data_IF_003593630383
#
_entry.id   IF_003593630383
#
_cell.length_a   1.000
_cell.length_b   1.000
_cell.length_c   1.000
_cell.angle_alpha   90.00
_cell.angle_beta   90.00
_cell.angle_gamma   90.00
#
_symmetry.space_group_name_H-M   'P 1'
#
loop_
_entity.id
_entity.type
_entity.pdbx_description
1 polymer ?
#
# COMPACT_ATOMS: atom_id res chain seq x y z
N UNK A 1 7.17 35.47 49.90
CA UNK A 1 5.90 34.31 49.25
C UNK A 1 5.50 34.65 48.08
N UNK A 2 5.14 35.71 47.14
CA UNK A 2 4.76 36.04 45.67
C UNK A 2 6.04 35.40 44.63
N UNK A 3 7.78 35.47 44.68
CA UNK A 3 8.28 35.00 43.68
C UNK A 3 8.08 32.97 44.02
N UNK A 4 7.73 32.28 45.24
CA UNK A 4 7.40 31.20 45.36
C UNK A 4 6.25 30.83 44.23
N UNK A 5 5.33 31.27 44.27
CA UNK A 5 4.09 31.45 43.63
C UNK A 5 4.38 31.58 41.88
N UNK A 6 4.52 31.98 41.63
CA UNK A 6 5.51 32.63 40.65
C UNK A 6 6.13 31.22 39.74
N UNK A 7 7.16 30.76 40.90
CA UNK A 7 8.35 29.93 40.34
C UNK A 7 7.48 28.24 40.30
N UNK A 8 6.28 28.16 40.91
CA UNK A 8 5.20 27.19 41.22
C UNK A 8 4.18 27.19 40.10
N UNK A 9 3.92 28.53 39.20
CA UNK A 9 3.13 28.16 38.37
C UNK A 9 3.93 27.77 37.05
N UNK A 10 5.15 28.63 36.95
CA UNK A 10 6.17 28.40 35.88
C UNK A 10 6.40 27.17 35.50
N UNK A 11 6.37 26.29 37.27
CA UNK A 11 7.36 25.21 36.78
C UNK A 11 5.46 23.74 36.66
N UNK A 12 4.65 24.27 36.87
CA UNK A 12 3.23 23.74 36.10
C UNK A 12 2.72 23.90 34.85
N UNK A 13 3.03 25.02 34.20
CA UNK A 13 2.74 25.52 33.01
C UNK A 13 4.05 24.48 31.88
N UNK A 14 5.29 24.39 32.14
CA UNK A 14 6.02 23.36 31.86
C UNK A 14 5.90 21.69 31.71
N UNK A 15 5.07 21.54 33.04
CA UNK A 15 4.63 20.01 33.04
C UNK A 15 3.78 19.88 32.08
N UNK A 16 2.49 21.15 31.54
CA UNK A 16 1.45 20.91 30.87
C UNK A 16 1.96 20.81 29.40
N UNK A 17 2.94 21.23 28.97
CA UNK A 17 3.47 21.11 27.76
C UNK A 17 3.31 19.76 26.94
N UNK A 18 1.99 19.39 27.14
CA UNK A 18 1.94 18.01 26.09
C UNK A 18 2.24 18.47 24.50
N UNK A 19 3.39 17.46 23.90
CA UNK A 19 3.79 17.86 22.78
C UNK A 19 2.57 17.03 21.98
N UNK A 20 1.95 18.31 21.24
CA UNK A 20 0.86 17.70 20.13
C UNK A 20 1.81 17.37 18.88
N UNK A 21 2.02 15.90 18.72
CA UNK A 21 3.48 14.98 17.80
C UNK A 21 2.03 14.99 16.62
N UNK A 22 2.69 15.68 15.16
CA UNK A 22 1.52 15.81 13.90
C UNK A 22 1.66 14.34 13.59
N UNK A 23 0.77 14.23 12.91
CA UNK A 23 0.19 13.04 12.11
C UNK A 23 1.32 12.62 10.97
N UNK A 24 2.10 11.75 10.98
CA UNK A 24 2.72 11.57 9.68
C UNK A 24 1.54 11.30 8.47
N UNK A 25 1.51 12.08 7.36
CA UNK A 25 0.77 12.15 5.93
C UNK A 25 1.20 11.26 5.15
N UNK A 26 0.22 9.72 5.11
CA UNK A 26 0.74 8.91 4.01
C UNK A 26 -0.25 8.78 2.85
N UNK A 27 0.31 9.09 1.63
CA UNK A 27 -0.16 8.85 0.64
C UNK A 27 -0.41 7.79 0.13
N UNK A 28 -1.27 6.66 0.12
CA UNK A 28 -0.96 5.13 -0.83
C UNK A 28 -1.71 5.56 -2.18
N UNK A 29 -1.17 4.70 -2.57
CA UNK A 29 -1.77 4.45 -4.33
C UNK A 29 -2.95 3.70 -4.45
N UNK A 30 -2.95 2.88 -3.67
CA UNK A 30 -3.72 1.92 -3.67
C UNK A 30 -4.69 1.49 -2.27
N UNK A 31 -5.46 1.26 -2.48
CA UNK A 31 -6.42 0.96 -1.02
C UNK A 31 -5.76 -0.53 -0.05
N UNK A 32 -5.43 -1.45 -0.75
CA UNK A 32 -4.63 -2.15 0.44
C UNK A 32 -3.56 -1.95 1.00
N UNK A 33 -2.28 -1.28 0.21
CA UNK A 33 -1.54 -0.08 0.68
C UNK A 33 -2.05 0.51 2.15
N UNK A 34 -2.94 1.13 1.80
CA UNK A 34 -3.81 2.15 2.43
C UNK A 34 -3.74 1.44 4.31
N UNK A 35 -4.81 0.54 3.63
CA UNK A 35 -5.11 -0.47 4.99
C UNK A 35 -3.68 -1.29 5.43
N UNK A 36 -2.78 -1.87 4.90
CA UNK A 36 -1.67 -2.22 5.80
C UNK A 36 -1.21 -1.17 6.83
N UNK A 37 -0.77 0.07 5.89
CA UNK A 37 0.35 1.55 6.47
C UNK A 37 -0.75 1.77 7.54
N UNK A 38 -1.97 1.82 7.69
CA UNK A 38 -2.94 2.21 8.63
C UNK A 38 -2.74 1.19 10.22
N UNK A 39 -2.65 -0.18 9.67
CA UNK A 39 -2.60 -1.43 10.42
C UNK A 39 -0.77 -1.07 11.26
N UNK A 40 -0.06 -0.78 10.63
CA UNK A 40 1.39 -0.03 11.26
C UNK A 40 1.67 1.05 11.93
N UNK A 41 0.76 2.04 11.50
CA UNK A 41 0.93 3.46 11.50
C UNK A 41 -0.64 3.72 12.56
N UNK A 42 -1.22 3.10 12.70
CA UNK A 42 -2.49 3.32 14.33
C UNK A 42 -2.76 4.73 14.16
N UNK A 43 -2.42 5.13 15.22
CA UNK A 43 -3.16 7.03 15.38
C UNK A 43 -2.11 7.74 14.88
N UNK A 44 -1.15 7.47 15.01
CA UNK A 44 -0.20 8.47 14.07
C UNK A 44 -0.20 8.73 12.86
N UNK A 45 -0.53 8.08 12.18
CA UNK A 45 -0.84 8.37 10.64
C UNK A 45 -1.93 8.64 10.50
N UNK A 46 -1.86 10.06 9.30
CA UNK A 46 -3.34 10.42 8.58
C UNK A 46 -3.08 9.23 6.92
N UNK A 47 -3.88 8.53 6.75
CA UNK A 47 -3.40 8.10 5.35
C UNK A 47 -4.64 8.70 4.51
N UNK A 48 -4.03 9.01 3.09
CA UNK A 48 -5.06 9.27 1.90
C UNK A 48 -4.75 8.55 0.70
N UNK A 49 -6.10 8.02 0.57
CA UNK A 49 -5.39 6.87 -0.82
C UNK A 49 -6.02 7.23 -2.06
N UNK A 50 -5.36 7.07 -2.94
CA UNK A 50 -5.50 7.95 -4.34
C UNK A 50 -6.43 7.32 -5.41
N UNK A 51 -6.20 5.65 -5.42
CA UNK A 51 -7.40 5.38 -5.82
C UNK A 51 -8.55 4.58 -5.68
N UNK A 52 -9.38 4.60 -5.63
CA UNK A 52 -10.84 3.76 -5.20
C UNK A 52 -10.89 2.71 -5.25
N UNK A 53 -10.97 1.65 -4.30
CA UNK A 53 -11.24 0.17 -4.66
C UNK A 53 -12.45 -0.07 -6.04
N UNK A 54 -13.07 0.89 -6.35
CA UNK A 54 -13.81 0.28 -7.59
C UNK A 54 -13.17 0.75 -8.92
N UNK A 55 -11.90 0.98 -8.88
CA UNK A 55 -11.38 1.63 -9.70
C UNK A 55 -10.26 0.51 -10.51
N UNK A 56 -9.84 0.17 -11.83
CA UNK A 56 -8.80 -0.45 -11.92
C UNK A 56 -7.53 0.47 -12.19
N UNK A 57 -6.35 0.17 -11.58
CA UNK A 57 -4.96 0.87 -11.18
C UNK A 57 -4.14 1.44 -12.12
N UNK A 58 -4.36 0.40 -13.16
CA UNK A 58 -3.69 0.26 -14.32
C UNK A 58 -4.16 1.50 -15.71
N UNK A 59 -5.56 1.69 -15.11
CA UNK A 59 -6.37 2.96 -15.98
C UNK A 59 -6.59 4.10 -15.10
N UNK A 60 -6.32 4.57 -14.03
CA UNK A 60 -6.18 5.65 -13.76
C UNK A 60 -5.31 6.82 -14.30
N UNK A 61 -6.11 7.65 -14.71
CA UNK A 61 -5.45 9.59 -14.87
C UNK A 61 -5.53 10.21 -13.59
N UNK A 62 -4.36 11.00 -13.58
CA UNK A 62 -4.00 11.77 -12.54
C UNK A 62 -4.57 13.12 -12.41
N UNK A 63 -5.26 13.58 -11.48
CA UNK A 63 -5.79 14.38 -11.52
C UNK A 63 -5.42 15.21 -10.14
N UNK A 64 -6.10 16.62 -9.95
CA UNK A 64 -5.41 17.31 -9.73
C UNK A 64 -5.18 17.39 -7.68
N UNK A 65 -6.25 16.48 -7.49
CA UNK A 65 -6.45 16.57 -6.18
C UNK A 65 -5.14 15.28 -5.61
N UNK A 66 -4.94 14.42 -6.53
CA UNK A 66 -3.97 13.39 -6.32
C UNK A 66 -2.39 14.13 -6.06
N UNK A 67 -2.31 15.28 -6.83
CA UNK A 67 -0.94 16.26 -7.02
C UNK A 67 -0.91 16.93 -5.76
N UNK A 68 -2.25 17.34 -4.98
CA UNK A 68 -1.82 17.73 -3.96
C UNK A 68 -2.17 16.89 -2.69
N UNK A 69 -1.83 15.92 -3.05
CA UNK A 69 -2.15 14.78 -1.65
C UNK A 69 -0.65 14.84 -1.76
N UNK A 70 -0.13 14.81 -3.13
CA UNK A 70 1.62 14.58 -2.61
C UNK A 70 2.39 15.31 -2.39
N UNK A 71 1.39 16.56 -2.38
CA UNK A 71 2.24 17.80 -2.07
C UNK A 71 2.48 17.46 -1.03
N UNK A 72 1.25 17.40 0.02
CA UNK A 72 1.33 17.35 1.57
C UNK A 72 1.91 16.25 2.17
N UNK A 73 2.73 15.03 1.28
CA UNK A 73 2.77 13.77 2.21
C UNK A 73 3.70 13.87 2.46
N UNK A 74 4.17 13.01 3.65
CA UNK A 74 5.91 12.66 4.10
C UNK A 74 6.06 11.63 3.57
N UNK A 75 4.78 10.54 3.26
CA UNK A 75 5.12 9.50 2.77
C UNK A 75 4.38 8.80 1.76
N UNK A 76 4.98 8.96 0.91
CA UNK A 76 4.21 8.29 -0.32
C UNK A 76 4.41 6.71 -0.75
N UNK A 77 3.40 5.92 -0.62
CA UNK A 77 3.65 4.33 -0.47
C UNK A 77 2.62 4.12 -1.54
N UNK A 78 3.44 3.10 -2.62
CA UNK A 78 3.25 2.95 -4.13
C UNK A 78 3.80 0.90 -4.07
N UNK A 79 2.80 0.78 -5.48
CA UNK A 79 2.80 -0.83 -5.46
C UNK A 79 4.10 -0.96 -6.43
N UNK A 80 4.71 -0.15 -7.53
CA UNK A 80 5.57 -0.13 -8.43
C UNK A 80 5.07 -1.47 -9.61
N UNK A 81 6.42 -1.83 -9.87
CA UNK A 81 6.18 -2.87 -10.79
C UNK A 81 5.36 -2.17 -12.46
N UNK A 82 5.40 -0.88 -12.73
CA UNK A 82 4.81 -0.19 -13.57
C UNK A 82 3.02 -0.49 -13.57
N UNK A 83 2.70 -1.10 -12.25
CA UNK A 83 1.24 -0.72 -12.01
C UNK A 83 0.98 1.16 -12.08
N UNK A 84 1.46 1.70 -11.58
CA UNK A 84 0.90 3.02 -11.63
C UNK A 84 1.25 4.09 -12.73
N UNK A 85 2.17 3.54 -13.63
CA UNK A 85 2.61 3.94 -14.70
C UNK A 85 2.05 5.50 -15.51
N UNK A 86 0.62 5.33 -15.06
CA UNK A 86 -0.36 6.28 -15.99
C UNK A 86 -0.24 7.58 -15.32
N UNK A 87 0.22 7.44 -13.79
CA UNK A 87 -0.35 8.66 -12.97
C UNK A 87 0.88 8.90 -11.87
N UNK A 88 1.72 7.67 -11.62
CA UNK A 88 2.47 7.77 -10.12
C UNK A 88 3.71 8.64 -10.86
N UNK A 89 4.32 9.06 -12.16
CA UNK A 89 5.45 9.68 -12.19
C UNK A 89 4.91 11.00 -12.21
N UNK A 90 3.70 11.72 -12.70
CA UNK A 90 3.14 13.02 -12.24
C UNK A 90 2.68 13.68 -11.58
N UNK A 91 2.43 13.15 -10.34
CA UNK A 91 1.91 13.03 -9.09
C UNK A 91 3.81 13.63 -8.27
N UNK A 92 4.65 12.54 -8.44
CA UNK A 92 6.50 12.96 -7.92
C UNK A 92 6.81 14.01 -8.55
N UNK A 93 6.52 14.39 -10.14
CA UNK A 93 7.11 15.89 -10.91
C UNK A 93 6.24 16.83 -10.16
N UNK A 94 5.04 16.67 -10.27
CA UNK A 94 4.02 18.10 -10.07
C UNK A 94 3.85 17.94 -8.73
N UNK A 95 3.83 17.16 -8.04
CA UNK A 95 3.38 17.80 -6.80
C UNK A 95 4.34 19.08 -6.10
N UNK A 96 5.86 19.15 -6.53
CA UNK A 96 6.92 19.19 -6.16
C UNK A 96 7.21 19.57 -4.75
N UNK A 97 7.43 18.12 -4.26
CA UNK A 97 7.71 17.94 -3.00
C UNK A 97 8.85 17.00 -2.78
N UNK A 98 9.95 17.56 -2.29
CA UNK A 98 10.99 16.53 -2.43
C UNK A 98 11.32 15.95 -1.68
N UNK A 99 10.64 15.71 -0.43
CA UNK A 99 10.64 14.16 0.65
C UNK A 99 9.44 12.91 -0.47
N UNK A 100 9.10 13.14 -1.46
CA UNK A 100 8.65 12.11 -2.32
C UNK A 100 9.27 11.30 -3.11
N UNK A 101 10.65 12.23 -4.01
CA UNK A 101 10.61 11.76 -5.14
C UNK A 101 11.91 10.53 -4.82
N UNK A 102 12.05 9.66 -5.73
CA UNK A 102 12.90 8.74 -5.63
C UNK A 102 14.04 8.54 -5.18
N UNK A 103 14.60 7.86 -4.06
CA UNK A 103 15.60 7.43 -3.39
C UNK A 103 15.33 8.38 -1.83
N UNK A 104 14.35 9.31 -1.85
CA UNK A 104 14.09 10.06 -0.56
C UNK A 104 13.31 9.03 0.28
N UNK A 105 13.63 9.33 1.92
CA UNK A 105 12.65 8.42 3.34
C UNK A 105 11.37 8.22 2.73
N UNK A 106 10.76 9.61 2.30
CA UNK A 106 8.80 9.51 2.17
C UNK A 106 9.02 8.59 0.72
N UNK A 107 9.71 8.11 0.18
CA UNK A 107 9.15 7.80 -1.48
C UNK A 107 9.69 5.90 -0.91
N UNK A 108 7.95 5.43 -1.22
CA UNK A 108 8.15 4.07 -0.85
C UNK A 108 7.67 2.96 -1.46
N UNK A 109 8.68 2.06 -2.52
CA UNK A 109 8.23 1.63 -3.44
C UNK A 109 7.98 -0.06 -2.65
N UNK A 110 6.59 -0.80 -2.65
CA UNK A 110 6.38 -1.69 -2.13
C UNK A 110 6.68 -2.97 -2.70
N UNK A 111 7.53 -2.95 -4.26
CA UNK A 111 8.07 -3.68 -4.86
C UNK A 111 9.47 -4.21 -4.27
N UNK A 112 9.92 -3.65 -3.80
CA UNK A 112 11.42 -3.28 -3.26
C UNK A 112 11.47 -4.59 -2.11
N UNK A 113 10.49 -5.17 -1.53
CA UNK A 113 10.34 -5.83 -0.66
C UNK A 113 9.86 -7.32 -1.00
N UNK A 114 9.51 -7.82 -1.99
CA UNK A 114 9.17 -8.38 -2.42
C UNK A 114 9.73 -9.89 -3.23
N UNK A 115 9.43 -10.78 -3.05
CA UNK A 115 9.69 -11.93 -4.01
C UNK A 115 8.88 -11.99 -4.94
N UNK A 116 9.13 -11.02 -6.21
CA UNK A 116 8.62 -11.15 -7.96
C UNK A 116 8.27 -12.51 -8.77
N UNK A 117 6.95 -12.25 -8.85
CA UNK A 117 7.22 -13.80 -9.72
C UNK A 117 6.78 -12.90 -11.59
N UNK A 118 6.79 -14.23 -12.18
CA UNK A 118 6.57 -13.98 -13.81
C UNK A 118 7.26 -12.82 -14.69
N UNK A 119 8.23 -12.21 -14.38
CA UNK A 119 9.16 -11.30 -15.03
C UNK A 119 9.77 -12.22 -16.66
N UNK A 120 8.97 -11.66 -17.60
CA UNK A 120 9.16 -12.05 -18.73
C UNK A 120 10.48 -12.02 -19.25
N UNK A 121 10.97 -13.00 -20.23
CA UNK A 121 12.15 -12.61 -20.93
C UNK A 121 12.32 -11.90 -22.26
N UNK A 122 10.66 -11.90 -22.21
CA UNK A 122 10.68 -10.52 -23.86
C UNK A 122 9.44 -10.28 -23.04
N UNK A 123 8.69 -8.30 -23.37
CA UNK A 123 7.90 -7.88 -22.96
C UNK A 123 6.78 -7.55 -24.33
N UNK A 124 5.74 -8.21 -24.80
CA UNK A 124 4.93 -7.47 -26.37
C UNK A 124 3.55 -7.23 -25.29
N UNK A 125 3.77 -5.72 -25.22
CA UNK A 125 2.46 -5.33 -25.01
C UNK A 125 1.40 -5.30 -25.70
N UNK A 126 0.94 -5.74 -26.49
CA UNK A 126 0.22 -6.24 -27.32
C UNK A 126 -0.82 -7.33 -26.43
N UNK A 127 0.14 -8.39 -25.69
CA UNK A 127 -0.73 -9.29 -24.99
C UNK A 127 -1.31 -8.48 -23.76
N UNK A 128 -2.08 -7.85 -23.72
CA UNK A 128 -2.94 -6.83 -22.21
C UNK A 128 -1.77 -7.04 -21.07
N UNK A 129 -2.11 -6.88 -19.62
CA UNK A 129 -1.45 -7.08 -18.71
C UNK A 129 -0.68 -7.76 -18.59
N UNK A 130 0.53 -7.31 -19.57
CA UNK A 130 1.93 -7.75 -19.33
C UNK A 130 2.83 -6.57 -18.72
N UNK A 131 3.75 -7.16 -18.10
CA UNK A 131 4.73 -6.27 -16.70
C UNK A 131 5.73 -6.56 -16.81
N UNK A 132 6.31 -5.73 -17.57
CA UNK A 132 8.03 -5.67 -18.12
C UNK A 132 9.24 -5.98 -16.75
N UNK A 133 8.73 -5.55 -15.75
CA UNK A 133 9.12 -5.72 -13.99
C UNK A 133 8.89 -7.13 -13.36
N UNK A 134 7.77 -8.01 -13.94
CA UNK A 134 7.45 -8.87 -13.22
C UNK A 134 5.69 -8.78 -12.83
N UNK A 135 5.30 -9.91 -12.07
CA UNK A 135 3.64 -9.43 -11.55
C UNK A 135 3.57 -8.56 -11.02
N UNK A 136 3.06 -7.00 -10.39
CA UNK A 136 2.53 -6.26 -9.77
C UNK A 136 1.02 -6.63 -8.34
N UNK A 137 0.80 -8.15 -8.98
CA UNK A 137 -0.30 -8.52 -7.88
C UNK A 137 -0.11 -9.56 -6.73
N UNK A 138 1.59 -8.75 -6.10
CA UNK A 138 2.07 -9.50 -5.46
C UNK A 138 1.33 -9.80 -3.82
N UNK A 139 0.25 -8.44 -4.14
CA UNK A 139 -0.36 -8.29 -2.60
C UNK A 139 -1.57 -9.36 -2.02
N UNK A 140 -1.53 -10.12 -3.01
CA UNK A 140 -2.65 -11.84 -2.73
C UNK A 140 -1.40 -12.88 -2.40
N UNK A 141 -0.24 -12.47 -2.15
CA UNK A 141 0.84 -13.34 -1.06
C UNK A 141 0.63 -12.63 0.44
N UNK A 142 0.47 -13.90 1.02
CA UNK A 142 0.80 -13.29 2.71
C UNK A 142 1.90 -13.24 2.77
N UNK A 143 2.98 -13.70 2.35
CA UNK A 143 4.38 -14.01 2.72
C UNK A 143 4.60 -12.39 2.41
N UNK A 144 4.40 -12.06 0.85
CA UNK A 144 5.13 -11.07 0.49
C UNK A 144 4.10 -9.32 1.11
N UNK A 145 2.86 -9.79 1.69
CA UNK A 145 2.54 -8.17 2.46
C UNK A 145 3.20 -8.47 3.82
N UNK A 146 3.64 -9.50 4.31
CA UNK A 146 4.52 -9.44 5.93
C UNK A 146 5.83 -8.98 5.29
N UNK A 147 6.39 -8.47 4.22
CA UNK A 147 7.50 -8.15 3.70
C UNK A 147 7.24 -7.04 3.84
N UNK A 148 6.89 -6.37 2.63
CA UNK A 148 5.99 -5.06 2.70
C UNK A 148 6.04 -4.14 3.97
N UNK A 149 4.82 -5.11 5.00
CA UNK A 149 4.29 -4.46 6.17
C UNK A 149 5.93 -4.28 7.05
N UNK A 150 6.56 -4.73 6.93
CA UNK A 150 8.49 -4.82 7.85
C UNK A 150 8.96 -3.76 7.26
N UNK A 151 8.89 -2.90 5.55
CA UNK A 151 9.41 -2.24 4.83
C UNK A 151 8.44 -0.67 5.71
N UNK A 152 7.49 -0.67 5.47
CA UNK A 152 6.55 -0.19 5.71
C UNK A 152 6.93 0.70 7.67
N UNK A 153 6.58 -0.64 8.23
CA UNK A 153 7.33 0.09 9.85
C UNK A 153 8.21 0.82 9.95
N UNK A 154 9.86 0.60 8.95
CA UNK A 154 10.92 0.82 9.12
C UNK A 154 10.87 1.83 8.49
N UNK A 155 9.97 2.09 7.08
CA UNK A 155 9.76 3.58 6.75
C UNK A 155 9.16 4.48 7.35
N UNK A 156 8.09 4.19 8.26
CA UNK A 156 7.67 5.24 8.86
C UNK A 156 8.66 5.27 10.35
N UNK A 157 9.10 4.59 10.58
CA UNK A 157 10.14 4.80 11.53
C UNK A 157 11.19 6.05 11.10
N UNK A 158 11.42 5.90 9.77
CA UNK A 158 12.42 6.89 9.38
C UNK A 158 12.36 8.58 9.19
N UNK A 159 10.83 8.48 9.02
CA UNK A 159 10.11 9.76 9.10
C UNK A 159 9.70 10.40 10.04
N UNK A 160 9.66 9.84 11.46
CA UNK A 160 9.03 9.67 12.72
C UNK A 160 9.62 8.79 13.39
N UNK A 161 10.62 9.19 13.69
CA UNK A 161 11.57 8.58 14.61
C UNK A 161 11.27 8.38 16.38
N UNK A 162 10.33 9.04 16.67
CA UNK A 162 10.26 9.30 18.03
C UNK A 162 9.18 8.10 18.16
N UNK A 163 8.07 8.03 17.27
CA UNK A 163 7.16 6.89 16.80
C UNK A 163 7.75 5.40 16.53
N UNK A 164 8.92 5.53 16.19
CA UNK A 164 9.71 3.77 15.00
C UNK A 164 9.12 2.95 16.29
N UNK A 165 9.46 3.01 17.39
CA UNK A 165 8.98 1.75 18.26
C UNK A 165 7.59 1.02 18.28
N UNK A 166 6.46 2.34 18.47
CA UNK A 166 5.21 2.37 18.29
C UNK A 166 5.01 1.30 16.87
N UNK A 167 5.66 1.95 15.42
CA UNK A 167 5.40 1.57 14.64
C UNK A 167 5.76 -0.64 14.54
N UNK A 168 6.72 -0.76 14.65
CA UNK A 168 7.13 -2.12 15.16
C UNK A 168 7.03 -2.53 16.08
N UNK A 169 5.89 -1.85 16.95
CA UNK A 169 5.36 -3.05 17.61
C UNK A 169 3.92 -3.38 17.05
N UNK A 170 3.37 -1.92 16.35
CA UNK A 170 2.14 -3.06 15.84
C UNK A 170 2.51 -3.56 14.46
N UNK A 171 3.57 -3.52 13.85
CA UNK A 171 4.06 -4.70 12.89
C UNK A 171 4.10 -6.16 13.27
N UNK A 172 4.61 -5.92 14.61
CA UNK A 172 4.84 -7.84 15.49
C UNK A 172 3.45 -7.97 16.37
N UNK A 173 2.47 -7.71 16.19
CA UNK A 173 1.00 -7.70 16.20
C UNK A 173 0.42 -7.97 14.88
N UNK A 174 0.54 -6.96 13.85
CA UNK A 174 0.13 -7.57 12.38
C UNK A 174 0.76 -8.77 11.67
N UNK A 175 1.32 -8.89 12.00
CA UNK A 175 2.23 -10.36 11.72
C UNK A 175 2.06 -11.42 12.47
N UNK A 176 1.82 -11.66 13.74
CA UNK A 176 1.52 -12.66 14.38
C UNK A 176 0.01 -13.14 14.11
N UNK A 177 -0.83 -11.90 13.98
CA UNK A 177 -2.42 -12.45 12.93
C UNK A 177 -2.33 -12.70 11.84
N UNK A 178 -1.39 -12.53 10.55
CA UNK A 178 -1.17 -13.01 9.56
C UNK A 178 -0.94 -14.59 9.22
N UNK A 179 0.40 -14.77 10.64
CA UNK A 179 1.03 -15.82 10.73
C UNK A 179 -0.27 -16.83 10.99
N UNK A 180 -1.11 -16.58 12.32
CA UNK A 180 -2.20 -17.32 12.34
C UNK A 180 -3.30 -17.55 11.43
N UNK A 181 -3.51 -17.06 10.58
CA UNK A 181 -4.46 -17.08 9.37
C UNK A 181 -4.05 -17.55 7.98
N UNK A 182 -2.75 -17.45 8.54
CA UNK A 182 -2.05 -18.77 6.82
C UNK A 182 -1.81 -19.94 7.65
N UNK A 183 -2.29 -20.33 8.74
CA UNK A 183 -2.07 -21.83 9.35
C UNK A 183 -3.21 -22.41 9.13
N UNK A 184 -4.45 -21.18 9.36
CA UNK A 184 -6.41 -21.62 8.97
C UNK A 184 -6.03 -21.52 7.25
N UNK A 185 -5.83 -20.70 6.61
CA UNK A 185 -5.63 -21.17 4.95
C UNK A 185 -4.83 -22.39 4.39
N UNK A 186 -3.81 -22.74 5.39
CA UNK A 186 -2.65 -23.96 4.83
C UNK A 186 -3.99 -25.35 4.84
N UNK A 187 -4.42 -25.38 6.30
CA UNK A 187 -5.32 -26.26 6.54
C UNK A 187 -7.27 -26.46 5.65
N UNK A 188 -7.08 -25.19 4.65
CA UNK A 188 -8.48 -25.53 3.69
C UNK A 188 -7.83 -26.24 3.02
N UNK A 189 -8.98 -27.51 2.82
CA UNK A 189 -9.10 -28.87 1.61
C UNK A 189 -9.12 -27.62 0.46
N UNK A 190 -8.53 -27.53 -0.81
CA UNK A 190 -8.66 -26.72 -2.03
C UNK A 190 -8.42 -27.43 -2.84
N UNK A 191 -7.64 -28.56 -2.73
CA UNK A 191 -7.09 -29.29 -3.59
C UNK A 191 -8.31 -30.10 -5.24
N UNK A 192 -9.44 -30.24 -4.73
CA UNK A 192 -10.46 -30.48 -6.08
C UNK A 192 -11.61 -29.41 -6.16
N UNK A 193 -11.29 -28.18 -5.84
CA UNK A 193 -11.85 -26.73 -6.06
C UNK A 193 -11.62 -26.25 -6.93
N UNK A 194 -12.11 -25.75 -8.20
CA UNK A 194 -12.14 -24.77 -9.14
C UNK A 194 -12.32 -23.29 -8.52
N UNK A 195 -11.34 -22.98 -8.61
CA UNK A 195 -11.36 -21.19 -8.35
C UNK A 195 -12.03 -20.23 -9.59
N UNK A 196 -12.60 -19.77 -9.37
CA UNK A 196 -12.32 -18.37 -10.77
C UNK A 196 -12.10 -16.66 -9.52
N UNK A 197 -11.38 -16.67 -10.49
CA UNK A 197 -10.95 -15.09 -10.13
C UNK A 197 -10.33 -14.83 -11.48
N UNK A 198 -9.35 -13.80 -11.08
CA UNK A 198 -8.66 -12.34 -12.28
C UNK A 198 -7.09 -13.79 -12.61
N UNK A 199 -6.86 -13.99 -13.76
CA UNK A 199 -5.53 -15.14 -13.79
C UNK A 199 -4.50 -14.31 -13.13
N UNK A 200 -3.77 -13.03 -12.89
CA UNK A 200 -2.96 -12.70 -12.14
C UNK A 200 -2.52 -13.56 -10.79
N UNK A 201 -4.12 -12.33 -10.33
CA UNK A 201 -4.27 -13.16 -8.83
C UNK A 201 -3.93 -14.37 -8.10
N UNK A 202 -5.18 -15.44 -9.28
CA UNK A 202 -5.19 -16.64 -9.02
C UNK A 202 -3.43 -17.34 -9.59
N UNK A 203 -2.54 -16.24 -9.87
CA UNK A 203 -1.00 -17.37 -10.47
C UNK A 203 -0.11 -17.27 -8.98
N UNK A 204 0.04 -16.20 -8.58
CA UNK A 204 0.35 -15.52 -7.21
C UNK A 204 -0.28 -16.84 -6.08
N UNK A 205 -1.52 -16.90 -5.91
CA UNK A 205 -1.78 -18.17 -5.23
C UNK A 205 -1.45 -19.70 -5.74
N UNK A 206 -1.31 -20.49 -6.90
CA UNK A 206 -0.92 -21.26 -7.78
C UNK A 206 0.38 -21.96 -6.86
N UNK A 207 1.48 -21.54 -6.71
CA UNK A 207 2.30 -21.82 -5.94
C UNK A 207 2.32 -22.77 -4.97
N UNK A 208 2.06 -22.28 -3.92
CA UNK A 208 0.99 -22.63 -2.93
C UNK A 208 0.14 -23.87 -2.01
N UNK A 209 -0.65 -23.91 -3.17
CA UNK A 209 -2.02 -25.18 -3.26
C UNK A 209 -2.38 -25.21 -4.55
N UNK A 210 -1.99 -26.50 -4.30
CA UNK A 210 -1.73 -27.74 -5.85
C UNK A 210 -3.59 -27.59 -6.63
N UNK A 211 -3.71 -26.05 -6.91
CA UNK A 211 -4.91 -26.45 -7.39
C UNK A 211 -5.25 -26.49 -9.23
N UNK A 212 -5.77 -27.39 -9.73
CA UNK A 212 -6.32 -27.36 -11.07
C UNK A 212 -7.26 -26.37 -11.26
N UNK A 213 -6.62 -25.39 -12.43
CA UNK A 213 -8.00 -24.77 -12.70
C UNK A 213 -8.06 -24.63 -14.49
N UNK A 214 -9.01 -25.24 -15.14
CA UNK A 214 -9.41 -24.99 -16.58
C UNK A 214 -10.53 -24.54 -16.43
N UNK A 215 -10.52 -22.96 -17.78
CA UNK A 215 -11.47 -21.94 -18.03
C UNK A 215 -11.49 -20.85 -16.98
N UNK A 216 -11.55 -20.06 -18.31
CA UNK A 216 -12.33 -18.27 -17.69
C UNK A 216 -13.55 -18.63 -17.39
N UNK A 217 -13.95 -18.04 -16.43
CA UNK A 217 -15.17 -18.01 -15.93
C UNK A 217 -15.80 -16.55 -16.53
N UNK A 218 -16.47 -17.29 -18.12
CA UNK A 218 -16.91 -16.91 -18.96
C UNK A 218 -18.21 -15.81 -18.43
N UNK A 219 -17.94 -14.84 -18.12
CA UNK A 219 -19.34 -13.74 -18.13
C UNK A 219 -18.82 -12.85 -19.36
N UNK A 220 -19.41 -12.99 -20.53
CA UNK A 220 -19.33 -11.78 -21.66
C UNK A 220 -20.11 -10.43 -20.83
N UNK A 221 -18.61 -9.56 -20.72
CA UNK A 221 -18.56 -8.33 -20.34
C UNK A 221 -19.25 -7.53 -21.83
N UNK A 222 -19.98 -7.89 -22.11
CA UNK A 222 -21.17 -7.16 -23.19
C UNK A 222 -20.41 -5.74 -23.03
N UNK A 223 -19.70 -5.50 -23.64
CA UNK A 223 -19.48 -3.93 -24.32
C UNK A 223 -20.99 -3.20 -24.57
N UNK A 224 -21.31 -2.62 -23.37
CA UNK A 224 -22.63 -1.71 -23.63
C UNK A 224 -22.56 -0.21 -24.82
N UNK A 225 -22.97 -1.04 -26.10
CA UNK A 225 -22.95 0.36 -26.72
C UNK A 225 -24.13 1.60 -26.26
N UNK A 226 -23.17 2.32 -25.90
CA UNK A 226 -24.19 3.96 -25.54
C UNK A 226 -25.14 4.08 -26.40
N UNK A 227 -26.28 3.59 -26.39
CA UNK A 227 -27.53 4.80 -27.37
C UNK A 227 -28.38 5.39 -26.57
N UNK A 228 -28.38 6.70 -26.69
CA UNK A 228 -29.22 7.81 -26.39
C UNK A 228 -30.24 7.66 -27.07
N UNK A 229 -31.77 7.73 -26.77
CA UNK A 229 -32.73 7.77 -27.15
C UNK A 229 -33.53 9.44 -26.69
N UNK A 230 -33.57 10.24 -27.54
CA UNK A 230 -34.60 11.25 -27.53
C UNK A 230 -35.97 10.72 -27.58
#
# INVERSE_FOLDING_TARGET
MKRRKIFFALLMLAVASHTAHAKVNVVATLPWIGSVAKEIGGDKVAITTLVKPNQDPHMVDAKPSMLLAGRKADVLMFNGLDLEIGYLPLIMEKSQNPAIVPGKPGNFDCSQYVTVLEKPLASDRSLGDVHPLGNPHYHFSPTNILRVAEGMAVALGRVDEADAAYFKANFDKFKSRVEEHKKIWAGANLKDKKICGLPQALRVRRRRIRVQNNRLCGAKARHSPFRRLH
#
